data_IF_915395929440
#
_entry.id   IF_915395929440
#
_cell.length_a   1.000
_cell.length_b   1.000
_cell.length_c   1.000
_cell.angle_alpha   90.00
_cell.angle_beta   90.00
_cell.angle_gamma   90.00
#
_symmetry.space_group_name_H-M   'P 1'
#
loop_
_entity.id
_entity.type
_entity.pdbx_description
1 polymer ?
#
# COMPACT_ATOMS: atom_id res chain seq x y z
N UNK A 1 27.68 1.04 -25.60
CA UNK A 1 26.98 1.57 -24.35
C UNK A 1 27.51 0.73 -23.01
N UNK A 2 28.13 1.55 -22.06
CA UNK A 2 27.98 0.93 -20.90
C UNK A 2 26.66 1.11 -20.42
N UNK A 3 25.97 -0.14 -20.11
CA UNK A 3 24.46 -0.40 -19.30
C UNK A 3 25.05 -0.21 -17.62
N UNK A 4 24.10 0.52 -17.69
CA UNK A 4 24.12 1.12 -15.95
C UNK A 4 23.40 -0.33 -15.34
N UNK A 5 24.39 -1.06 -14.31
CA UNK A 5 23.62 -1.79 -13.56
C UNK A 5 23.53 -1.41 -12.52
N UNK A 6 22.15 -1.87 -11.61
CA UNK A 6 21.95 -1.74 -10.30
C UNK A 6 22.67 -2.48 -9.42
N UNK A 7 23.26 -2.26 -8.55
CA UNK A 7 24.04 -3.41 -7.31
C UNK A 7 22.89 -4.30 -7.01
N UNK A 8 23.47 -5.52 -6.75
CA UNK A 8 23.00 -6.55 -6.35
C UNK A 8 21.74 -6.08 -4.65
N UNK A 9 20.85 -6.52 -5.01
CA UNK A 9 19.79 -6.45 -3.52
C UNK A 9 19.54 -7.90 -2.79
N UNK A 10 19.10 -7.56 -1.71
CA UNK A 10 18.35 -9.10 -0.62
C UNK A 10 17.53 -9.92 -1.14
N UNK A 11 16.53 -9.24 -2.37
CA UNK A 11 15.62 -9.57 -2.60
C UNK A 11 15.91 -9.90 -4.42
N UNK A 12 15.18 -10.92 -5.10
CA UNK A 12 15.38 -11.27 -6.30
C UNK A 12 14.42 -10.09 -7.15
N UNK A 13 15.27 -9.24 -7.88
CA UNK A 13 14.81 -8.01 -8.38
C UNK A 13 14.95 -8.61 -10.11
N UNK A 14 15.59 -9.63 -10.47
CA UNK A 14 15.61 -9.99 -11.86
C UNK A 14 14.22 -10.03 -12.67
N UNK A 15 12.97 -10.53 -12.30
CA UNK A 15 11.96 -10.07 -12.78
C UNK A 15 11.55 -8.75 -12.54
N UNK A 16 11.56 -8.08 -11.67
CA UNK A 16 11.28 -6.76 -11.36
C UNK A 16 11.58 -5.21 -12.74
N UNK A 17 12.89 -5.67 -12.36
CA UNK A 17 13.67 -4.84 -13.90
C UNK A 17 13.60 -5.64 -14.82
N UNK A 18 12.90 -6.91 -15.05
CA UNK A 18 12.24 -7.23 -16.57
C UNK A 18 10.50 -6.67 -16.65
N UNK A 19 10.13 -6.26 -15.98
CA UNK A 19 8.62 -6.69 -16.36
C UNK A 19 7.74 -5.46 -16.08
N UNK A 20 8.78 -3.96 -15.54
CA UNK A 20 8.75 -2.40 -15.76
C UNK A 20 7.00 -1.93 -15.04
N UNK A 21 6.39 -2.86 -15.25
CA UNK A 21 5.19 -2.10 -15.28
C UNK A 21 4.24 -3.04 -14.64
N UNK A 22 3.53 -2.12 -13.58
CA UNK A 22 2.72 -2.54 -12.36
C UNK A 22 1.39 -1.68 -12.52
N UNK A 23 0.22 -2.62 -12.13
CA UNK A 23 -0.90 -1.58 -11.06
C UNK A 23 -0.97 -2.08 -9.71
N UNK A 24 -1.04 -0.48 -9.11
CA UNK A 24 -1.38 -0.05 -7.57
C UNK A 24 -3.55 -0.04 -7.53
N UNK A 25 -3.40 -0.61 -6.21
CA UNK A 25 -4.69 -0.70 -5.98
C UNK A 25 -4.98 -0.37 -4.48
N UNK A 26 -5.26 0.97 -4.58
CA UNK A 26 -6.18 1.36 -3.39
C UNK A 26 -7.20 1.26 -3.20
N UNK A 27 -7.90 0.36 -2.39
CA UNK A 27 -9.32 0.50 -2.01
C UNK A 27 -9.31 -0.16 -0.59
N UNK A 28 -10.40 0.10 -0.04
CA UNK A 28 -10.96 -0.28 1.60
C UNK A 28 -12.21 0.59 1.83
N UNK A 29 -12.67 0.89 2.93
CA UNK A 29 -13.65 1.80 3.16
C UNK A 29 -13.86 3.16 2.60
N UNK A 30 -12.56 3.64 2.30
CA UNK A 30 -12.90 5.08 2.48
C UNK A 30 -13.11 5.46 0.97
N UNK A 31 -13.45 3.87 -0.02
CA UNK A 31 -14.38 4.16 -1.12
C UNK A 31 -15.86 4.61 -1.06
N UNK A 32 -16.46 4.15 0.14
CA UNK A 32 -17.82 4.51 0.25
C UNK A 32 -17.94 6.03 0.50
N UNK A 33 -17.70 7.05 1.28
CA UNK A 33 -17.11 7.92 1.12
C UNK A 33 -17.08 8.76 -0.16
N UNK A 34 -15.95 8.18 -0.34
CA UNK A 34 -15.71 8.37 -2.36
C UNK A 34 -14.96 10.14 -2.37
N UNK A 35 -14.40 10.58 -1.27
CA UNK A 35 -13.54 11.59 -1.24
C UNK A 35 -12.21 11.55 -1.07
N UNK A 36 -11.05 10.80 -1.54
CA UNK A 36 -10.00 10.38 -1.61
C UNK A 36 -9.66 9.40 0.14
N UNK A 37 -8.78 8.80 0.33
CA UNK A 37 -8.43 7.24 0.80
C UNK A 37 -7.60 8.49 2.19
N UNK A 38 -7.53 9.63 2.20
CA UNK A 38 -7.69 10.44 3.44
C UNK A 38 -8.80 10.82 4.05
N UNK A 39 -9.72 10.67 3.76
CA UNK A 39 -11.08 11.56 4.15
C UNK A 39 -11.40 11.06 5.46
N UNK A 40 -10.60 10.41 5.94
CA UNK A 40 -10.84 10.16 7.61
C UNK A 40 -9.91 11.22 8.27
N UNK A 41 -9.23 11.51 7.82
CA UNK A 41 -8.12 12.58 8.59
C UNK A 41 -8.36 14.15 8.07
N UNK A 42 -8.49 14.19 7.06
CA UNK A 42 -8.82 15.34 6.29
C UNK A 42 -10.44 16.25 7.09
N UNK A 43 -11.66 15.25 7.22
CA UNK A 43 -12.81 15.69 7.93
C UNK A 43 -12.43 15.35 9.27
N UNK A 44 -11.23 14.93 10.28
CA UNK A 44 -11.09 14.54 11.30
C UNK A 44 -12.13 13.99 12.02
N UNK A 45 -12.56 12.99 10.84
CA UNK A 45 -13.46 11.38 11.67
C UNK A 45 -13.23 11.02 12.74
N UNK A 46 -13.58 10.58 13.75
CA UNK A 46 -13.34 9.52 14.82
C UNK A 46 -13.36 7.96 14.89
N UNK A 47 -13.45 7.14 15.25
CA UNK A 47 -13.58 5.82 14.64
C UNK A 47 -14.98 5.36 15.09
N UNK A 48 -16.09 6.12 15.49
CA UNK A 48 -17.55 5.65 16.00
C UNK A 48 -17.91 6.37 14.89
N UNK A 49 -17.64 7.04 14.50
CA UNK A 49 -18.46 8.11 13.22
C UNK A 49 -17.96 7.23 11.90
N UNK A 50 -16.77 7.15 12.04
CA UNK A 50 -16.44 6.36 10.91
C UNK A 50 -16.75 4.66 10.73
N UNK A 51 -17.21 3.91 11.85
CA UNK A 51 -18.02 2.87 11.52
C UNK A 51 -19.09 2.57 10.82
N UNK A 52 -19.60 3.24 10.30
CA UNK A 52 -20.98 3.65 9.46
C UNK A 52 -20.08 3.17 8.43
N UNK A 53 -19.06 3.05 7.50
CA UNK A 53 -18.89 2.51 6.37
C UNK A 53 -18.36 1.48 6.39
N UNK A 54 -17.64 1.14 7.98
CA UNK A 54 -17.60 -0.93 7.99
C UNK A 54 -18.97 -1.38 7.82
N UNK A 55 -20.03 -0.98 8.17
CA UNK A 55 -21.41 -1.41 8.55
C UNK A 55 -22.05 -1.58 6.77
N UNK A 56 -21.35 -0.46 6.15
CA UNK A 56 -22.57 -0.68 4.87
C UNK A 56 -21.37 -1.01 3.81
N UNK A 57 -20.32 -1.39 4.12
CA UNK A 57 -19.13 -2.11 3.04
C UNK A 57 -19.64 -3.29 2.18
N UNK A 58 -20.28 -2.99 1.27
CA UNK A 58 -20.58 -4.39 0.49
C UNK A 58 -19.93 -4.29 -1.17
N UNK A 59 -19.75 -4.57 -1.47
CA UNK A 59 -18.74 -4.33 -2.89
C UNK A 59 -19.39 -5.52 -3.70
N UNK A 60 -20.64 -5.14 -4.08
CA UNK A 60 -21.60 -6.19 -4.70
C UNK A 60 -21.46 -6.52 -6.37
N UNK A 61 -20.25 -5.49 -7.06
CA UNK A 61 -19.83 -6.01 -8.61
C UNK A 61 -18.80 -5.79 -8.56
N UNK A 62 -17.85 -6.16 -7.12
CA UNK A 62 -16.70 -6.33 -6.74
C UNK A 62 -16.28 -8.49 -8.15
N UNK A 63 -15.48 -7.77 -8.49
CA UNK A 63 -15.39 -8.75 -9.48
C UNK A 63 -13.43 -9.01 -10.03
N UNK A 64 -12.89 -9.82 -9.19
CA UNK A 64 -11.23 -9.97 -8.98
C UNK A 64 -10.57 -10.16 -10.95
N UNK A 65 -11.55 -10.96 -11.30
CA UNK A 65 -11.05 -11.70 -12.87
C UNK A 65 -11.40 -10.68 -13.80
N UNK A 66 -12.25 -9.48 -13.42
CA UNK A 66 -12.11 -8.33 -14.35
C UNK A 66 -11.10 -7.39 -14.18
N UNK A 67 -10.56 -7.16 -13.22
CA UNK A 67 -9.96 -6.18 -12.46
C UNK A 67 -8.45 -6.77 -13.07
N UNK A 68 -7.83 -8.23 -12.60
CA UNK A 68 -7.20 -8.91 -13.32
C UNK A 68 -6.62 -8.96 -14.81
N UNK A 69 -8.13 -8.90 -15.90
CA UNK A 69 -8.02 -9.03 -16.92
C UNK A 69 -7.57 -7.41 -17.56
N UNK A 70 -8.18 -7.05 -16.85
CA UNK A 70 -8.30 -5.33 -17.11
C UNK A 70 -6.67 -5.14 -17.25
N UNK A 71 -5.73 -4.86 -16.26
CA UNK A 71 -4.56 -4.89 -15.67
C UNK A 71 -3.64 -5.62 -16.84
N UNK A 72 -3.99 -7.28 -17.46
CA UNK A 72 -3.25 -7.76 -18.06
C UNK A 72 -3.59 -7.37 -20.09
N UNK A 73 -4.51 -6.83 -20.09
CA UNK A 73 -5.20 -5.89 -20.88
C UNK A 73 -3.82 -4.69 -21.15
N UNK A 74 -3.67 -4.54 -20.38
CA UNK A 74 -3.30 -2.98 -20.50
C UNK A 74 -1.20 -3.20 -20.50
N UNK A 75 -1.27 -4.74 -20.19
CA UNK A 75 0.46 -5.16 -20.00
C UNK A 75 1.23 -5.08 -18.83
N UNK A 76 0.69 -4.79 -17.70
CA UNK A 76 0.67 -5.05 -16.11
C UNK A 76 1.28 -6.30 -16.55
N UNK A 77 2.43 -6.48 -15.68
CA UNK A 77 3.02 -7.85 -15.16
C UNK A 77 3.10 -7.85 -13.63
N UNK A 78 2.83 -6.96 -12.57
CA UNK A 78 2.49 -7.19 -11.25
C UNK A 78 1.33 -6.55 -10.68
N UNK A 79 0.52 -6.67 -9.61
CA UNK A 79 -0.09 -5.60 -8.83
C UNK A 79 0.38 -5.47 -7.36
N UNK A 80 0.05 -4.40 -6.71
CA UNK A 80 0.52 -4.22 -5.39
C UNK A 80 -0.73 -3.70 -4.74
N UNK A 81 -1.81 -4.02 -4.08
CA UNK A 81 -3.19 -3.98 -3.33
C UNK A 81 -2.54 -3.35 -2.00
N UNK A 82 -3.17 -2.37 -1.29
CA UNK A 82 -3.84 -1.71 0.13
C UNK A 82 -4.33 -3.46 0.88
N UNK A 83 -3.97 -4.12 1.60
CA UNK A 83 -4.03 -5.52 2.40
C UNK A 83 -4.88 -4.61 3.37
N UNK A 84 -4.36 -3.83 4.49
CA UNK A 84 -4.82 -2.67 5.03
C UNK A 84 -3.78 -0.96 4.65
N UNK A 85 -5.01 -0.42 4.96
CA UNK A 85 -4.80 1.28 4.53
C UNK A 85 -4.68 2.19 5.97
N UNK A 86 -4.74 3.13 6.12
CA UNK A 86 -3.73 3.81 7.20
C UNK A 86 -5.34 3.82 8.43
N UNK A 87 -6.37 3.74 7.87
CA UNK A 87 -7.64 3.51 8.50
C UNK A 87 -8.39 2.25 9.31
N UNK A 88 -7.21 1.31 9.21
CA UNK A 88 -6.86 -0.18 9.67
C UNK A 88 -7.85 -1.20 9.06
N UNK A 89 -8.38 -0.99 7.99
CA UNK A 89 -9.68 -2.06 7.18
C UNK A 89 -8.42 -3.41 7.19
N UNK A 90 -9.21 -3.95 7.29
CA UNK A 90 -8.38 -5.40 6.40
C UNK A 90 -9.14 -6.01 5.54
N UNK A 91 -8.72 -6.26 3.70
CA UNK A 91 -9.40 -6.78 3.31
C UNK A 91 -9.22 -8.36 3.39
N UNK A 92 -8.63 -9.05 4.26
CA UNK A 92 -8.60 -10.46 4.19
C UNK A 92 -8.95 -10.88 5.50
N UNK A 93 -9.12 -12.03 5.61
CA UNK A 93 -9.92 -12.54 6.85
C UNK A 93 -8.95 -12.94 8.09
N UNK A 94 -8.11 -11.98 8.67
CA UNK A 94 -7.38 -11.89 9.57
C UNK A 94 -7.48 -12.43 11.01
N UNK A 95 -6.82 -13.03 11.66
CA UNK A 95 -7.06 -13.37 13.21
C UNK A 95 -6.79 -12.65 13.79
N UNK A 96 -6.53 -11.27 13.71
CA UNK A 96 -5.78 -10.58 14.60
C UNK A 96 -6.68 -9.53 15.11
N UNK A 97 -7.36 -9.26 13.95
CA UNK A 97 -8.59 -8.03 14.51
C UNK A 97 -9.83 -8.32 13.84
N UNK A 98 -10.90 -7.64 14.32
CA UNK A 98 -12.31 -7.92 13.78
C UNK A 98 -13.06 -7.14 12.90
N UNK A 99 -11.87 -5.92 12.54
CA UNK A 99 -12.11 -5.00 11.51
C UNK A 99 -11.75 -5.11 10.45
N UNK A 100 -11.94 -6.23 9.77
CA UNK A 100 -12.07 -7.10 8.48
C UNK A 100 -12.57 -7.19 7.38
N UNK A 101 -13.09 -6.77 6.57
CA UNK A 101 -14.15 -7.85 5.11
C UNK A 101 -15.23 -8.70 5.36
N UNK A 102 -14.30 -9.91 5.86
CA UNK A 102 -15.63 -10.56 6.33
C UNK A 102 -17.10 -10.44 7.51
N UNK A 103 -16.54 -9.51 8.08
CA UNK A 103 -17.45 -9.24 9.06
C UNK A 103 -18.47 -7.68 8.70
N UNK A 104 -18.00 -7.36 7.43
CA UNK A 104 -18.91 -6.64 6.79
C UNK A 104 -19.92 -7.08 6.10
N UNK A 105 -20.85 -6.29 5.73
CA UNK A 105 -21.71 -7.06 4.44
C UNK A 105 -21.30 -7.66 2.98
N UNK A 106 -20.06 -7.26 3.06
CA UNK A 106 -19.31 -8.22 1.89
C UNK A 106 -18.80 -9.82 2.04
N UNK A 107 -19.00 -10.28 3.67
CA UNK A 107 -19.49 -11.38 4.49
C UNK A 107 -18.29 -12.64 3.82
N UNK A 108 -16.96 -11.81 3.23
CA UNK A 108 -15.85 -13.03 2.47
C UNK A 108 -14.68 -12.00 2.64
N UNK A 109 -13.47 -12.67 2.89
CA UNK A 109 -12.10 -12.45 2.15
C UNK A 109 -12.17 -11.66 0.77
N UNK A 110 -11.57 -10.47 0.51
CA UNK A 110 -11.67 -10.23 -0.94
C UNK A 110 -10.18 -10.25 -1.34
N UNK A 111 -9.25 -10.32 -0.43
CA UNK A 111 -7.87 -10.59 -0.97
C UNK A 111 -7.48 -11.61 -1.77
N UNK A 112 -8.27 -12.78 -0.95
CA UNK A 112 -7.48 -14.27 -1.60
C UNK A 112 -8.42 -14.30 -3.30
N UNK A 113 -9.53 -13.69 -3.44
CA UNK A 113 -9.84 -14.35 -4.36
C UNK A 113 -8.97 -13.40 -5.57
N UNK A 114 -8.58 -11.99 -5.24
CA UNK A 114 -7.73 -11.18 -6.30
C UNK A 114 -6.97 -11.76 -6.26
N UNK A 115 -5.79 -12.36 -5.36
CA UNK A 115 -4.42 -12.89 -5.14
C UNK A 115 -4.46 -13.81 -6.72
N UNK A 116 -5.33 -14.81 -6.32
CA UNK A 116 -5.60 -16.16 -7.02
C UNK A 116 -5.94 -15.43 -8.41
N UNK A 117 -6.80 -14.76 -8.86
CA UNK A 117 -7.57 -13.96 -10.29
C UNK A 117 -6.24 -13.78 -10.80
N UNK A 118 -5.53 -12.46 -10.22
CA UNK A 118 -4.21 -12.09 -10.90
C UNK A 118 -2.92 -13.08 -11.19
N UNK A 119 -2.88 -14.35 -10.02
CA UNK A 119 -2.20 -15.26 -10.83
C UNK A 119 -2.43 -15.84 -11.87
N UNK A 120 -3.96 -16.66 -12.03
CA UNK A 120 -4.05 -16.98 -13.42
C UNK A 120 -4.04 -15.88 -14.69
N UNK A 121 -3.95 -14.70 -14.35
CA UNK A 121 -3.32 -14.13 -15.38
C UNK A 121 -1.54 -13.84 -15.59
N UNK A 122 -0.90 -15.01 -14.31
CA UNK A 122 0.74 -15.02 -14.55
C UNK A 122 0.89 -13.30 -14.18
N UNK A 123 0.64 -12.49 -13.23
CA UNK A 123 0.81 -11.42 -12.59
C UNK A 123 1.56 -12.38 -11.01
N UNK A 124 2.66 -11.20 -10.91
CA UNK A 124 3.27 -11.26 -9.47
C UNK A 124 2.33 -10.53 -8.46
N UNK A 125 2.36 -10.78 -7.28
CA UNK A 125 1.82 -10.57 -6.20
C UNK A 125 2.76 -9.61 -5.31
N UNK A 126 1.88 -8.22 -5.24
CA UNK A 126 2.56 -7.43 -3.96
C UNK A 126 1.46 -6.56 -2.79
N UNK A 127 1.87 -6.62 -1.96
CA UNK A 127 0.88 -6.35 -1.04
C UNK A 127 1.53 -4.78 -0.25
N UNK A 128 1.09 -3.65 -0.56
CA UNK A 128 1.36 -2.79 0.54
C UNK A 128 0.27 -2.98 1.87
N UNK A 129 0.80 -2.39 2.67
CA UNK A 129 0.21 -2.59 4.21
C UNK A 129 0.87 -1.54 4.67
N UNK A 130 0.07 -0.80 5.22
CA UNK A 130 0.41 0.76 6.31
C UNK A 130 0.97 0.23 7.53
N UNK A 131 1.74 1.32 7.87
CA UNK A 131 2.38 1.05 9.23
C UNK A 131 1.75 1.88 10.25
N UNK A 132 0.92 3.11 9.13
CA UNK A 132 -0.23 3.41 10.64
C UNK A 132 -1.02 2.29 10.79
N UNK A 133 -2.25 2.75 11.75
CA UNK A 133 -3.43 2.11 12.08
C UNK A 133 -4.16 2.85 12.85
N UNK A 134 -4.91 3.77 12.19
CA UNK A 134 -5.69 4.99 13.51
C UNK A 134 -6.78 4.27 13.80
N UNK A 135 -7.51 2.88 13.67
CA UNK A 135 -8.26 2.03 14.07
C UNK A 135 -7.95 1.36 15.68
N UNK A 136 -6.39 1.13 15.37
CA UNK A 136 -6.24 -0.07 16.36
C UNK A 136 -5.97 0.74 18.00
N UNK A 137 -6.20 -0.06 18.94
CA UNK A 137 -6.63 0.69 19.83
C UNK A 137 -5.38 1.32 21.23
N UNK A 138 -4.27 0.56 20.48
CA UNK A 138 -2.49 0.43 21.30
C UNK A 138 -1.94 1.43 20.00
N UNK A 139 -2.26 2.33 18.92
CA UNK A 139 -1.72 3.33 17.84
C UNK A 139 -1.58 4.17 18.60
N UNK A 140 -0.66 4.75 19.01
CA UNK A 140 -0.19 6.65 19.60
C UNK A 140 -0.45 7.36 18.48
N UNK A 141 -1.13 8.59 18.91
CA UNK A 141 -1.53 9.67 18.13
C UNK A 141 -0.29 10.29 17.38
N UNK A 142 0.00 10.48 16.28
CA UNK A 142 1.09 11.09 15.39
C UNK A 142 0.56 12.64 14.83
N UNK A 143 1.18 13.08 13.88
CA UNK A 143 0.48 14.41 12.86
C UNK A 143 -0.22 13.88 11.95
N UNK A 144 -0.29 12.73 11.79
CA UNK A 144 -1.23 11.83 10.41
C UNK A 144 -2.39 11.34 10.98
N UNK A 145 -2.54 11.16 12.67
CA UNK A 145 -3.47 10.42 13.09
C UNK A 145 -4.93 11.83 12.76
N UNK A 146 -6.37 11.24 12.37
CA UNK A 146 -7.40 12.01 12.54
C UNK A 146 -7.80 13.00 13.50
N UNK A 147 -7.09 12.35 14.43
CA UNK A 147 -7.48 12.94 16.27
C UNK A 147 -6.37 13.86 16.58
N UNK A 148 -5.36 13.88 16.01
CA UNK A 148 -4.09 15.01 16.15
C UNK A 148 -4.36 16.27 16.45
N UNK A 149 -5.48 17.01 16.66
CA UNK A 149 -5.58 17.49 16.99
C UNK A 149 -6.88 17.72 18.36
N UNK A 150 -7.54 16.30 18.93
CA UNK A 150 -8.23 16.63 20.01
C UNK A 150 -7.27 16.44 21.13
N UNK A 151 -7.50 17.15 21.89
CA UNK A 151 -6.72 17.35 23.57
C UNK A 151 -7.45 15.98 24.13
N UNK A 152 -8.63 15.72 24.21
CA UNK A 152 -8.86 14.68 25.34
C UNK A 152 -8.65 13.22 24.39
N UNK A 153 -8.81 12.86 23.22
CA UNK A 153 -8.12 11.69 22.59
C UNK A 153 -6.60 11.60 22.42
N UNK A 154 -5.70 12.53 22.88
CA UNK A 154 -4.15 12.77 22.78
C UNK A 154 -4.28 12.45 24.21
N UNK A 155 -5.07 12.73 25.49
CA UNK A 155 -4.60 12.49 26.48
C UNK A 155 -4.46 10.89 26.76
N UNK A 156 -5.18 9.94 26.13
CA UNK A 156 -5.18 8.66 26.34
C UNK A 156 -4.17 8.21 25.84
N UNK A 157 -3.15 8.75 25.00
CA UNK A 157 -1.91 7.97 24.64
C UNK A 157 -1.33 7.50 26.00
N UNK A 158 -1.26 8.32 26.96
CA UNK A 158 -0.69 7.65 27.79
C UNK A 158 -1.24 5.79 28.43
N UNK A 159 -2.08 5.40 28.34
CA UNK A 159 -2.77 4.53 28.39
C UNK A 159 -2.48 3.39 27.19
N UNK A 160 -2.34 4.06 26.00
CA UNK A 160 -1.79 2.86 24.74
C UNK A 160 -0.51 2.39 24.58
N UNK A 161 -0.18 1.24 24.50
CA UNK A 161 1.41 0.86 24.27
C UNK A 161 1.38 0.54 22.80
N UNK A 162 2.46 1.48 22.22
CA UNK A 162 3.07 1.26 20.55
C UNK A 162 3.64 -0.07 20.49
N UNK A 163 4.41 -0.80 21.18
CA UNK A 163 4.64 -2.40 21.00
C UNK A 163 3.70 -3.21 21.16
N UNK A 164 2.38 -2.79 21.78
CA UNK A 164 1.61 -4.11 21.43
C UNK A 164 0.83 -3.88 19.96
N UNK A 165 0.92 -2.48 19.41
CA UNK A 165 1.19 -2.72 18.02
C UNK A 165 1.69 -2.80 17.18
N UNK A 166 2.54 -2.55 17.20
CA UNK A 166 3.98 -3.25 16.80
C UNK A 166 4.27 -5.01 16.56
N UNK A 167 4.02 -5.53 17.32
CA UNK A 167 3.33 -6.91 17.42
C UNK A 167 2.42 -7.18 16.47
N UNK A 168 1.40 -6.49 16.30
CA UNK A 168 0.33 -6.70 15.54
C UNK A 168 0.40 -6.63 14.29
N UNK A 169 1.33 -5.69 13.80
CA UNK A 169 1.70 -5.03 12.64
C UNK A 169 2.56 -6.51 11.66
N UNK A 170 3.39 -7.00 12.98
CA UNK A 170 4.83 -7.59 12.74
C UNK A 170 3.62 -9.18 12.45
N UNK A 171 2.61 -9.51 13.58
CA UNK A 171 1.41 -11.08 12.95
C UNK A 171 0.47 -10.63 11.56
N UNK A 172 0.53 -9.47 11.51
CA UNK A 172 -0.51 -9.27 9.86
C UNK A 172 0.33 -9.00 8.79
N UNK A 173 1.49 -9.08 8.75
CA UNK A 173 2.57 -9.01 7.50
C UNK A 173 3.02 -10.92 7.98
N UNK A 174 3.06 -11.47 8.63
CA UNK A 174 3.40 -12.85 8.88
C UNK A 174 2.06 -13.58 8.26
N UNK A 175 0.83 -13.72 8.57
CA UNK A 175 -0.29 -14.11 7.99
C UNK A 175 0.02 -13.81 6.62
N UNK A 176 0.15 -12.58 6.06
CA UNK A 176 -0.18 -12.42 4.82
C UNK A 176 0.98 -12.85 3.88
N UNK A 177 1.99 -13.30 4.39
CA UNK A 177 2.91 -14.34 3.70
C UNK A 177 3.41 -15.78 4.05
N UNK A 178 2.47 -15.97 5.14
CA UNK A 178 2.51 -17.77 5.09
C UNK A 178 1.10 -18.26 4.57
N UNK A 179 -0.04 -17.34 4.30
CA UNK A 179 -1.47 -17.74 4.24
C UNK A 179 -1.80 -17.20 2.50
N UNK A 180 -1.08 -16.27 1.87
CA UNK A 180 -1.44 -16.32 0.43
C UNK A 180 -0.04 -17.12 -0.58
N UNK A 181 0.77 -17.83 0.09
CA UNK A 181 1.89 -17.98 -1.22
C UNK A 181 2.94 -17.53 -1.24
N UNK A 182 3.33 -17.67 -2.49
CA UNK A 182 4.62 -16.84 -2.80
C UNK A 182 4.04 -15.42 -2.89
N UNK A 183 4.51 -14.14 -2.12
CA UNK A 183 4.29 -12.65 -2.42
C UNK A 183 5.28 -12.62 -3.07
N UNK A 184 5.83 -11.83 -4.10
CA UNK A 184 6.53 -10.92 -4.70
C UNK A 184 7.61 -9.40 -4.10
N UNK A 185 6.37 -8.61 -3.43
CA UNK A 185 6.67 -7.67 -2.99
C UNK A 185 5.93 -7.29 -1.38
N UNK A 186 6.79 -6.67 -0.60
CA UNK A 186 5.89 -6.14 0.32
C UNK A 186 5.90 -4.41 -0.12
N UNK A 187 5.22 -4.00 0.10
CA UNK A 187 5.02 -2.42 -0.27
C UNK A 187 5.05 -1.96 1.14
N UNK A 188 5.85 -1.34 2.23
CA UNK A 188 5.01 -0.52 3.17
C UNK A 188 5.02 1.11 3.09
N UNK A 189 4.33 1.54 3.88
CA UNK A 189 4.13 3.16 3.54
C UNK A 189 4.03 3.79 5.02
N UNK A 190 4.55 5.31 5.20
CA UNK A 190 4.29 6.20 6.49
C UNK A 190 5.22 5.27 7.76
N UNK A 191 6.42 5.96 6.97
CA UNK A 191 7.60 6.63 8.85
C UNK A 191 7.03 7.98 8.85
N UNK A 192 6.62 8.13 10.32
CA UNK A 192 6.53 9.31 10.31
C UNK A 192 7.28 10.41 11.03
N UNK A 193 7.76 11.54 11.05
CA UNK A 193 8.91 12.38 11.32
C UNK A 193 8.27 12.74 12.78
N UNK A 194 9.47 13.20 14.02
CA UNK A 194 9.34 13.74 14.78
C UNK A 194 8.65 15.13 14.75
N UNK A 195 7.47 15.76 15.40
CA UNK A 195 7.45 17.14 15.56
C UNK A 195 7.63 17.15 17.25
N UNK A 196 7.87 18.75 17.53
CA UNK A 196 7.50 19.42 18.74
C UNK A 196 6.17 18.71 19.40
N UNK A 197 4.93 18.01 18.84
CA UNK A 197 4.25 17.83 19.49
C UNK A 197 4.03 16.50 19.66
N UNK A 198 4.51 16.03 18.74
CA UNK A 198 4.33 14.59 18.62
C UNK A 198 5.74 13.43 18.66
N UNK A 199 6.08 12.30 19.08
CA UNK A 199 7.09 12.07 18.71
C UNK A 199 6.93 11.15 17.33
N UNK A 200 8.07 10.81 16.46
CA UNK A 200 8.12 9.87 15.75
C UNK A 200 7.86 9.03 15.35
N UNK A 201 7.52 8.38 14.60
CA UNK A 201 7.88 6.64 14.28
C UNK A 201 7.94 6.50 12.89
N UNK A 202 9.46 5.86 13.70
CA UNK A 202 10.15 5.34 12.47
C UNK A 202 10.71 3.74 12.56
N UNK A 203 11.99 3.42 12.45
CA UNK A 203 12.84 2.20 12.36
C UNK A 203 12.53 1.26 13.34
N UNK A 204 12.93 2.45 14.79
CA UNK A 204 12.78 1.92 16.19
C UNK A 204 11.42 1.47 16.47
N UNK A 205 10.39 2.10 16.25
CA UNK A 205 9.11 2.24 16.89
C UNK A 205 8.79 1.09 15.51
N UNK A 206 8.87 0.96 14.59
CA UNK A 206 8.39 -0.34 13.73
C UNK A 206 9.11 -1.29 13.93
N UNK A 207 10.32 -1.52 14.84
CA UNK A 207 11.37 -2.92 14.84
C UNK A 207 11.21 -2.98 13.42
N UNK A 208 12.12 -2.55 13.01
CA UNK A 208 12.15 -2.59 11.01
C UNK A 208 13.34 -3.47 10.84
N UNK A 209 14.02 -3.83 11.74
CA UNK A 209 15.27 -5.27 11.27
C UNK A 209 14.33 -6.40 11.61
N UNK A 210 13.59 -6.71 12.79
CA UNK A 210 13.21 -7.94 13.30
C UNK A 210 12.27 -8.23 11.77
N UNK A 211 11.19 -6.94 11.77
CA UNK A 211 10.10 -7.14 10.34
C UNK A 211 10.75 -7.38 9.22
N UNK A 212 11.98 -7.14 8.70
CA UNK A 212 12.78 -7.33 7.57
C UNK A 212 13.16 -8.94 8.21
N UNK A 213 13.82 -9.12 9.07
CA UNK A 213 14.58 -10.45 9.58
C UNK A 213 13.47 -11.76 9.33
N UNK A 214 12.29 -11.30 9.92
CA UNK A 214 10.89 -12.18 9.29
C UNK A 214 10.50 -12.26 8.42
N UNK A 215 10.51 -11.12 7.45
CA UNK A 215 10.40 -11.37 5.97
C UNK A 215 10.94 -12.23 5.30
N UNK A 216 12.22 -11.95 5.36
CA UNK A 216 13.33 -12.66 4.71
C UNK A 216 13.34 -14.10 5.11
N UNK A 217 13.34 -14.51 6.25
CA UNK A 217 12.94 -15.81 6.84
C UNK A 217 11.64 -16.62 5.97
N UNK A 218 10.81 -15.93 5.86
CA UNK A 218 9.66 -16.38 5.32
C UNK A 218 9.65 -16.53 3.77
N UNK A 219 9.84 -15.92 3.28
CA UNK A 219 10.27 -15.59 1.85
C UNK A 219 11.19 -15.17 1.44
N UNK A 220 12.57 -15.66 1.40
CA UNK A 220 13.68 -14.52 1.21
C UNK A 220 13.95 -14.09 -0.55
N UNK A 221 13.60 -14.28 -1.50
CA UNK A 221 13.00 -13.50 -2.53
C UNK A 221 12.42 -12.75 -2.65
N UNK A 222 11.60 -12.26 -1.55
CA UNK A 222 10.19 -10.89 -1.58
C UNK A 222 11.47 -9.96 -1.68
N UNK A 223 10.68 -8.90 -2.63
CA UNK A 223 11.17 -7.23 -3.17
C UNK A 223 10.65 -6.55 -1.74
N UNK A 224 11.56 -5.39 -1.02
CA UNK A 224 10.98 -4.30 -0.08
C UNK A 224 11.11 -2.96 0.08
N UNK A 225 10.44 -2.50 -0.10
CA UNK A 225 10.24 -0.45 -0.58
C UNK A 225 11.21 -0.05 1.01
N UNK A 226 11.59 1.17 0.42
CA UNK A 226 12.37 2.28 0.94
C UNK A 226 11.88 2.50 2.67
N UNK A 227 10.17 2.37 2.93
CA UNK A 227 9.53 2.91 4.10
C UNK A 227 9.76 2.59 5.24
N UNK A 228 10.00 1.43 5.37
CA UNK A 228 10.68 1.10 6.56
C UNK A 228 11.78 1.80 7.30
N UNK A 229 12.78 2.69 6.42
CA UNK A 229 13.81 3.62 7.12
C UNK A 229 14.86 2.69 7.18
N UNK A 230 15.05 1.79 6.11
CA UNK A 230 16.47 0.72 5.94
C UNK A 230 16.17 0.35 4.51
N UNK A 231 17.43 0.98 3.52
CA UNK A 231 17.25 0.48 2.61
C UNK A 231 17.70 -0.86 2.14
N UNK A 232 16.71 -0.91 1.37
CA UNK A 232 16.24 -2.50 1.02
C UNK A 232 16.48 -2.41 -0.49
N UNK A 233 15.37 -2.99 -0.73
CA UNK A 233 15.38 -3.64 -2.59
C UNK A 233 15.08 -2.33 -3.59
N UNK A 234 14.13 -1.97 -3.41
CA UNK A 234 13.04 -0.82 -4.30
C UNK A 234 13.56 0.80 -3.53
N UNK A 235 13.90 1.64 -4.38
CA UNK A 235 13.28 3.22 -4.52
C UNK A 235 12.17 3.57 -4.99
N UNK A 236 11.25 4.31 -3.85
CA UNK A 236 9.84 4.40 -4.18
C UNK A 236 9.87 6.02 -4.54
N UNK A 237 10.07 6.69 -5.80
CA UNK A 237 9.43 7.97 -5.89
C UNK A 237 8.12 8.26 -6.19
N UNK A 238 7.56 9.18 -5.71
CA UNK A 238 5.89 9.09 -5.61
C UNK A 238 5.41 10.36 -6.43
N UNK A 239 4.64 10.69 -7.10
CA UNK A 239 4.21 11.04 -7.94
C UNK A 239 4.86 12.49 -8.45
N UNK A 240 6.29 12.13 -9.05
CA UNK A 240 7.19 11.98 -10.11
C UNK A 240 8.04 11.26 -10.24
N UNK A 241 8.20 11.41 -11.92
CA UNK A 241 9.65 10.58 -12.53
C UNK A 241 10.88 11.02 -12.25
N UNK A 242 11.88 10.58 -11.94
CA UNK A 242 13.25 11.15 -11.48
C UNK A 242 13.66 11.73 -12.89
N UNK A 243 14.39 12.55 -13.40
CA UNK A 243 15.17 13.24 -14.07
C UNK A 243 16.18 12.39 -15.04
N UNK A 244 16.55 11.64 -13.96
CA UNK A 244 18.00 10.59 -14.50
C UNK A 244 17.97 9.89 -13.69
N UNK A 245 18.68 8.66 -14.22
CA UNK A 245 18.94 7.26 -13.23
C UNK A 245 19.26 7.74 -11.71
N UNK A 246 17.97 7.17 -11.13
CA UNK A 246 18.38 7.48 -9.31
C UNK A 246 19.70 6.38 -8.96
N UNK A 247 20.26 6.88 -8.25
CA UNK A 247 21.63 6.89 -7.40
C UNK A 247 21.75 7.39 -6.23
N UNK A 248 22.33 6.05 -5.39
CA UNK A 248 22.69 6.01 -4.11
C UNK A 248 24.47 6.53 -3.86
N UNK A 249 25.15 6.98 -3.45
CA UNK A 249 26.87 7.29 -3.80
C UNK A 249 27.24 7.15 -5.00
N UNK A 250 26.46 7.45 -5.78
CA UNK A 250 26.99 7.46 -7.49
C UNK A 250 26.65 5.92 -8.03
N UNK A 251 26.13 5.29 -7.50
CA UNK A 251 25.48 3.97 -7.39
C UNK A 251 24.39 3.76 -7.83
N UNK A 252 24.04 3.46 -9.80
CA UNK A 252 22.26 3.39 -9.97
C UNK A 252 22.09 2.06 -8.65
N UNK A 253 20.64 2.47 -8.35
CA UNK A 253 19.53 1.68 -7.50
C UNK A 253 18.39 1.68 -8.52
N UNK A 254 17.73 0.10 -8.01
CA UNK A 254 16.51 -0.05 -8.33
C UNK A 254 15.52 0.84 -7.70
N UNK A 255 14.44 1.45 -8.82
CA UNK A 255 13.09 2.27 -8.19
C UNK A 255 11.98 1.95 -9.22
N UNK A 256 11.03 2.45 -8.36
CA UNK A 256 9.82 2.37 -8.92
C UNK A 256 8.79 3.85 -8.69
N UNK A 257 8.79 4.41 -9.64
CA UNK A 257 7.81 5.51 -9.85
C UNK A 257 6.31 5.23 -9.13
N UNK A 258 5.62 4.90 -8.25
CA UNK A 258 4.03 5.30 -8.47
C UNK A 258 3.29 6.57 -8.22
N UNK A 259 2.31 6.33 -9.29
CA UNK A 259 1.65 7.40 -9.72
C UNK A 259 0.04 7.13 -9.61
N UNK A 260 -0.78 8.03 -9.49
CA UNK A 260 -2.54 7.83 -9.65
C UNK A 260 -2.24 8.40 -10.89
N UNK A 261 -3.66 7.78 -11.34
CA UNK A 261 -4.40 7.85 -12.60
C UNK A 261 -4.98 9.47 -12.70
N UNK A 262 -5.13 10.02 -11.69
CA UNK A 262 -5.94 11.18 -11.00
C UNK A 262 -5.63 12.00 -10.14
N UNK A 263 -6.00 12.56 -9.55
CA UNK A 263 -5.31 13.81 -8.03
C UNK A 263 -6.02 12.39 -6.35
N UNK A 264 -6.53 11.66 -6.82
CA UNK A 264 -6.58 10.52 -5.75
C UNK A 264 -5.43 9.20 -6.05
N UNK A 265 -5.65 8.50 -4.78
CA UNK A 265 -4.98 7.20 -4.39
C UNK A 265 -6.22 6.28 -4.48
N UNK A 266 -6.97 6.62 -3.28
CA UNK A 266 -8.59 6.18 -3.56
C UNK A 266 -9.80 6.88 -4.61
N UNK A 267 -10.16 5.86 -4.17
CA UNK A 267 -11.35 6.57 -5.20
C UNK A 267 -11.90 7.81 -4.86
N UNK A 268 -12.45 9.10 -5.86
CA UNK A 268 -12.99 9.89 -5.65
C UNK A 268 -13.99 10.43 -6.78
N UNK A 269 -15.57 10.22 -6.12
CA UNK A 269 -16.35 10.51 -7.25
C UNK A 269 -16.70 11.77 -7.80
N UNK A 270 -16.11 12.88 -7.38
CA UNK A 270 -15.57 14.25 -8.37
C UNK A 270 -14.53 14.37 -8.64
N UNK A 271 -14.06 13.35 -9.13
CA UNK A 271 -12.28 13.41 -9.83
C UNK A 271 -12.39 13.96 -11.34
N UNK A 272 -11.98 14.97 -11.63
CA UNK A 272 -11.91 15.48 -12.73
C UNK A 272 -10.74 15.65 -13.55
N UNK A 273 -9.79 15.43 -12.92
CA UNK A 273 -8.31 15.74 -13.29
C UNK A 273 -7.11 14.41 -13.87
N UNK A 274 -8.18 13.50 -14.45
CA UNK A 274 -7.58 12.31 -15.20
C UNK A 274 -6.70 12.65 -16.40
N UNK A 275 -5.46 11.45 -16.11
CA UNK A 275 -4.20 11.63 -17.05
C UNK A 275 -4.88 11.06 -18.47
N UNK A 276 -4.51 11.90 -19.34
CA UNK A 276 -4.54 11.25 -20.55
C UNK A 276 -3.75 9.83 -20.96
N UNK A 277 -4.10 9.17 -21.73
CA UNK A 277 -3.08 7.91 -22.17
C UNK A 277 -1.95 8.58 -22.56
N UNK A 278 -1.84 9.41 -23.45
CA UNK A 278 -0.57 9.52 -24.04
C UNK A 278 0.36 10.20 -22.83
N UNK A 279 -0.19 11.16 -21.58
CA UNK A 279 0.68 11.19 -20.33
C UNK A 279 1.06 10.14 -20.15
N UNK A 280 -0.08 9.00 -19.87
CA UNK A 280 0.17 7.91 -19.05
C UNK A 280 1.78 6.54 -20.07
N UNK A 281 1.60 6.65 -21.06
CA UNK A 281 2.59 6.17 -21.78
C UNK A 281 3.62 6.73 -21.78
N UNK A 282 3.68 8.24 -22.29
CA UNK A 282 5.10 8.72 -22.55
C UNK A 282 5.69 8.99 -20.44
N UNK A 283 5.29 8.84 -19.74
CA UNK A 283 5.26 8.29 -17.98
C UNK A 283 6.11 6.83 -17.99
N UNK A 284 4.95 5.94 -18.49
CA UNK A 284 6.08 4.69 -18.98
C UNK A 284 7.20 4.71 -19.50
N UNK A 285 7.55 5.05 -20.48
CA UNK A 285 8.83 5.05 -21.46
C UNK A 285 9.84 6.16 -21.06
N UNK A 286 9.14 7.13 -20.40
CA UNK A 286 10.46 7.79 -19.21
C UNK A 286 10.74 7.06 -18.31
N UNK A 287 9.86 6.84 -17.48
CA UNK A 287 10.41 5.39 -16.09
C UNK A 287 11.16 4.79 -16.63
N UNK A 288 11.10 3.50 -17.60
CA UNK A 288 11.52 2.56 -18.06
C UNK A 288 12.90 3.16 -19.10
N UNK A 289 13.08 4.43 -19.69
CA UNK A 289 14.26 4.91 -19.97
C UNK A 289 15.51 4.97 -19.55
N UNK A 290 14.92 5.42 -17.75
CA UNK A 290 15.65 6.16 -17.04
C UNK A 290 16.01 4.64 -15.87
N UNK A 291 15.87 3.17 -16.11
CA UNK A 291 16.20 2.33 -15.80
C UNK A 291 15.39 1.78 -14.51
N UNK A 292 14.30 2.94 -14.07
CA UNK A 292 12.58 2.32 -13.23
C UNK A 292 11.56 1.78 -13.77
N UNK A 293 10.72 1.47 -12.59
CA UNK A 293 8.92 0.79 -13.19
C UNK A 293 8.38 1.54 -12.88
N UNK A 294 7.24 1.66 -13.75
CA UNK A 294 6.03 2.53 -13.36
C UNK A 294 5.19 1.54 -12.54
N UNK A 295 4.43 1.77 -11.50
CA UNK A 295 3.47 1.26 -10.78
C UNK A 295 2.27 2.46 -10.74
N UNK A 296 1.45 2.00 -11.62
CA UNK A 296 0.53 3.02 -11.76
C UNK A 296 -1.36 2.61 -10.76
N UNK A 297 -1.26 3.36 -10.09
CA UNK A 297 -2.78 3.16 -9.40
C UNK A 297 -3.80 3.95 -10.04
N UNK A 298 -5.27 2.21 -9.37
CA UNK A 298 -6.47 2.67 -9.61
C UNK A 298 -6.90 2.62 -8.45
N UNK A 299 -8.31 3.57 -8.27
CA UNK A 299 -8.53 3.39 -6.52
C UNK A 299 -10.75 3.03 -7.30
N UNK A 300 -10.80 1.69 -7.14
CA UNK A 300 -11.89 1.14 -7.41
C UNK A 300 -13.19 1.71 -6.28
N UNK A 301 -14.19 1.66 -7.35
CA UNK A 301 -15.58 1.98 -6.56
C UNK A 301 -15.86 1.29 -5.02
N UNK A 302 -16.27 2.17 -4.12
CA UNK A 302 -17.03 1.79 -2.95
C UNK A 302 -17.98 0.12 -3.32
N UNK A 303 -18.41 -0.18 -4.36
CA UNK A 303 -19.20 -1.58 -5.22
C UNK A 303 -18.07 -2.38 -5.50
N UNK A 304 -16.88 -1.62 -5.88
CA UNK A 304 -15.66 -3.13 -6.17
C UNK A 304 -15.59 -2.83 -7.68
N UNK A 305 -15.86 -1.51 -8.33
CA UNK A 305 -15.24 -1.39 -10.00
C UNK A 305 -14.07 -0.54 -10.10
N UNK A 306 -13.48 -1.13 -11.15
CA UNK A 306 -12.76 0.39 -11.93
C UNK A 306 -13.58 1.86 -12.42
N UNK A 307 -13.45 2.58 -11.80
CA UNK A 307 -13.83 3.91 -12.36
C UNK A 307 -13.68 4.39 -13.96
N UNK A 308 -14.78 4.68 -14.62
CA UNK A 308 -15.34 4.41 -15.89
C UNK A 308 -14.14 5.88 -16.94
#
# INVERSE_FOLDING_TARGET
MNILKPEATPGNTEWFVHDRFGLFIHWGLYALPARHEWVKKYEKIDNETYQKYFKHFDPDLYDPELWAKAACNAGMKYFVVTTKHHEGFCLWDTKLTDYKAPNTPAGRDLLKPMVEAFRRQNMKVGFYHSLLDWHHPHYTTDICHPMSENAEYIAEDKDRDLRKYTEYLHGQVKELLTDFGEVNIMWFDFSVRSTDKFPGKGREEWQSEKLIEMIRKLQPGILINDRLQIDQDIKTPEQFVPREWVKINGKPVIWEACHTFSGSWGYHRDEESWKSVDVLVRMLIDSVSKGGNLLLNVGPTGRGEFDE
#
